data_IF_699393928726
#
_entry.id   IF_699393928726
#
_cell.length_a   1.000
_cell.length_b   1.000
_cell.length_c   1.000
_cell.angle_alpha   90.00
_cell.angle_beta   90.00
_cell.angle_gamma   90.00
#
_symmetry.space_group_name_H-M   'P 1'
#
loop_
_entity.id
_entity.type
_entity.pdbx_description
1 polymer ?
#
# COMPACT_ATOMS: atom_id res chain seq x y z
N UNK A 1 20.55 1.37 -10.83
CA UNK A 1 19.97 0.18 -10.40
C UNK A 1 20.83 -0.73 -10.17
N UNK A 2 21.00 -2.04 -9.71
CA UNK A 2 21.13 -2.73 -9.37
C UNK A 2 20.04 -4.09 -9.43
N UNK A 3 19.98 -4.05 -10.55
CA UNK A 3 18.41 -5.08 -10.32
C UNK A 3 18.92 -6.10 -10.02
N UNK A 4 18.25 -6.37 -8.53
CA UNK A 4 18.42 -7.69 -7.86
C UNK A 4 17.50 -8.81 -8.40
N UNK A 5 17.69 -9.82 -7.74
CA UNK A 5 16.97 -11.00 -8.10
C UNK A 5 15.61 -10.83 -7.64
N UNK A 6 14.50 -11.35 -8.31
CA UNK A 6 13.42 -11.60 -7.74
C UNK A 6 13.86 -12.16 -6.54
N UNK A 7 13.03 -11.55 -5.59
CA UNK A 7 12.82 -12.51 -4.43
C UNK A 7 11.46 -13.16 -4.28
N UNK A 8 11.84 -14.63 -3.91
CA UNK A 8 10.62 -15.99 -3.87
C UNK A 8 10.08 -16.31 -2.59
N UNK A 9 9.52 -17.22 -2.18
CA UNK A 9 8.82 -17.62 -1.06
C UNK A 9 9.87 -18.27 -0.15
N UNK A 10 10.73 -19.16 -1.15
CA UNK A 10 11.78 -20.40 -0.68
C UNK A 10 12.97 -18.92 -0.59
N UNK A 11 13.00 -17.96 -0.85
CA UNK A 11 14.38 -17.19 -0.69
C UNK A 11 14.60 -17.18 0.98
N UNK A 12 15.81 -16.93 1.50
CA UNK A 12 16.32 -16.87 3.37
C UNK A 12 15.52 -15.26 3.12
N UNK A 13 14.86 -15.19 4.37
CA UNK A 13 14.36 -13.99 4.64
C UNK A 13 15.81 -13.12 4.85
N UNK A 14 16.70 -13.51 5.64
CA UNK A 14 17.78 -12.66 5.40
C UNK A 14 18.47 -12.53 4.19
N UNK A 15 18.76 -13.08 2.96
CA UNK A 15 19.27 -12.64 2.15
C UNK A 15 18.41 -11.01 1.78
N UNK A 16 17.14 -10.81 1.40
CA UNK A 16 16.32 -9.59 1.47
C UNK A 16 17.31 -9.03 2.48
N UNK A 17 17.20 -8.41 3.53
CA UNK A 17 17.98 -7.95 3.89
C UNK A 17 19.23 -7.27 3.86
N UNK A 18 19.86 -8.54 3.30
CA UNK A 18 21.53 -8.47 3.24
C UNK A 18 21.38 -7.29 1.96
N UNK A 19 20.91 -7.38 0.84
CA UNK A 19 20.47 -6.89 -0.39
C UNK A 19 20.11 -5.64 -0.10
N UNK A 20 18.69 -5.44 0.57
CA UNK A 20 18.60 -4.46 0.59
C UNK A 20 17.91 -3.98 2.37
N UNK A 21 19.01 -3.56 2.98
CA UNK A 21 18.57 -2.98 4.58
C UNK A 21 17.49 -2.08 4.81
N UNK A 22 17.16 -1.13 3.72
CA UNK A 22 16.04 -0.26 3.62
C UNK A 22 14.23 -1.11 4.07
N UNK A 23 14.51 -2.15 3.45
CA UNK A 23 13.50 -3.55 4.19
C UNK A 23 13.34 -4.02 5.62
N UNK A 24 14.34 -3.30 6.44
CA UNK A 24 14.16 -4.08 7.77
C UNK A 24 13.04 -2.84 8.36
N UNK A 25 12.45 -1.23 8.01
CA UNK A 25 11.70 -0.63 8.23
C UNK A 25 10.59 -1.45 7.60
N UNK A 26 9.72 -2.22 6.75
CA UNK A 26 8.80 -2.57 5.90
C UNK A 26 9.05 -3.46 6.54
N UNK A 27 9.52 -4.65 7.44
CA UNK A 27 8.98 -5.94 7.91
C UNK A 27 8.47 -5.31 9.31
N UNK A 28 8.65 -4.05 9.78
CA UNK A 28 8.07 -3.85 11.34
C UNK A 28 6.89 -3.61 10.98
N UNK A 29 6.46 -2.93 9.72
CA UNK A 29 5.12 -2.44 8.99
C UNK A 29 4.47 -3.88 9.28
N UNK A 30 5.02 -4.71 8.49
CA UNK A 30 4.34 -5.95 8.44
C UNK A 30 3.96 -6.73 9.71
N UNK A 31 4.52 -6.51 10.76
CA UNK A 31 4.70 -7.48 12.37
C UNK A 31 5.46 -8.11 12.03
N UNK A 32 6.42 -8.11 11.13
CA UNK A 32 7.74 -9.40 11.33
C UNK A 32 8.51 -8.67 12.40
N UNK A 33 8.55 -9.56 13.74
CA UNK A 33 9.77 -9.40 14.25
C UNK A 33 11.07 -9.99 13.84
N UNK A 34 11.85 -9.07 14.26
CA UNK A 34 13.77 -9.69 14.31
C UNK A 34 13.66 -10.90 15.01
N UNK A 35 14.89 -12.05 14.62
CA UNK A 35 15.20 -13.23 15.47
C UNK A 35 14.50 -14.54 14.18
N UNK A 36 13.88 -14.26 13.45
CA UNK A 36 13.84 -15.30 12.52
C UNK A 36 14.78 -16.10 12.11
N UNK A 37 15.95 -16.56 12.21
CA UNK A 37 17.08 -17.14 11.77
C UNK A 37 17.44 -17.66 10.85
N UNK A 38 17.46 -18.50 10.04
CA UNK A 38 17.72 -19.12 8.74
C UNK A 38 16.36 -19.72 8.28
N UNK A 39 15.20 -18.97 8.39
CA UNK A 39 13.81 -19.20 8.17
C UNK A 39 13.86 -18.92 6.93
N UNK A 40 13.03 -19.25 5.19
CA UNK A 40 12.66 -18.52 4.65
C UNK A 40 11.54 -17.50 4.54
N UNK A 41 11.47 -16.79 3.41
CA UNK A 41 10.07 -16.01 3.54
C UNK A 41 9.24 -16.48 4.23
N UNK A 42 8.30 -17.37 2.82
CA UNK A 42 7.30 -18.40 3.58
C UNK A 42 7.25 -18.65 4.99
N UNK A 43 8.22 -19.39 5.70
CA UNK A 43 7.83 -19.96 6.87
C UNK A 43 7.77 -18.83 7.94
N UNK A 44 8.75 -17.72 7.47
CA UNK A 44 8.34 -16.41 8.73
C UNK A 44 6.83 -15.88 8.33
N UNK A 45 6.68 -15.66 7.21
CA UNK A 45 5.16 -14.59 7.05
C UNK A 45 3.93 -16.01 7.46
N UNK A 46 4.18 -17.03 7.31
CA UNK A 46 3.16 -17.73 7.64
C UNK A 46 3.00 -17.82 9.46
N UNK A 47 4.18 -17.95 9.89
CA UNK A 47 4.23 -17.83 11.41
C UNK A 47 4.02 -16.50 12.04
N UNK A 48 4.17 -15.12 11.38
CA UNK A 48 4.26 -13.97 11.52
C UNK A 48 2.07 -13.61 11.20
N UNK A 49 1.80 -14.74 10.64
CA UNK A 49 0.31 -14.18 9.85
C UNK A 49 0.41 -13.44 8.72
N UNK A 50 1.06 -13.67 8.45
CA UNK A 50 1.48 -12.10 7.14
C UNK A 50 1.11 -13.14 5.92
N UNK A 51 0.56 -12.66 4.76
CA UNK A 51 0.22 -13.24 3.38
C UNK A 51 1.81 -13.05 2.72
N UNK A 52 1.75 -14.51 2.47
CA UNK A 52 3.47 -14.47 1.77
C UNK A 52 3.77 -13.73 0.20
N UNK A 53 2.35 -13.80 -0.25
CA UNK A 53 2.41 -13.26 -1.33
C UNK A 53 2.44 -11.58 -1.59
N UNK A 54 1.50 -11.32 -0.67
CA UNK A 54 1.31 -10.01 -0.70
C UNK A 54 2.56 -9.19 -0.14
N UNK A 55 3.27 -9.88 0.90
CA UNK A 55 4.57 -9.39 1.24
C UNK A 55 5.74 -9.23 0.58
N UNK A 56 6.06 -10.38 -1.18
CA UNK A 56 6.91 -10.24 -1.63
C UNK A 56 6.37 -9.31 -2.66
N UNK A 57 4.86 -8.76 -2.68
CA UNK A 57 4.49 -8.46 -3.88
C UNK A 57 4.92 -6.48 -3.46
N UNK A 58 4.95 -6.41 -2.29
CA UNK A 58 5.77 -4.91 -1.95
C UNK A 58 6.89 -5.08 -1.67
N UNK A 59 7.94 -6.42 -1.66
CA UNK A 59 9.07 -6.17 -1.24
C UNK A 59 9.88 -6.06 -2.48
N UNK A 60 9.61 -6.81 -3.38
CA UNK A 60 10.14 -6.90 -5.02
C UNK A 60 9.93 -5.84 -6.03
N UNK A 61 8.64 -4.96 -5.33
CA UNK A 61 8.29 -3.21 -6.07
C UNK A 61 9.08 -2.38 -5.45
N UNK A 62 8.99 -2.47 -4.03
CA UNK A 62 10.21 -1.38 -3.15
C UNK A 62 11.57 -1.93 -3.94
N UNK A 63 12.15 -3.07 -3.91
CA UNK A 63 13.44 -3.19 -4.40
C UNK A 63 14.02 -3.14 -5.65
N UNK A 64 12.74 -3.65 -6.52
CA UNK A 64 12.99 -4.19 -7.71
C UNK A 64 12.31 -2.84 -9.11
N UNK A 65 11.33 -2.23 -8.25
CA UNK A 65 10.47 -1.62 -8.88
C UNK A 65 9.51 -2.48 -9.77
N UNK A 66 9.51 -3.50 -9.47
CA UNK A 66 8.53 -4.65 -9.72
C UNK A 66 7.02 -5.05 -9.48
N UNK A 67 6.09 -4.66 -10.94
CA UNK A 67 4.79 -4.44 -10.98
C UNK A 67 4.50 -5.54 -11.85
N UNK A 68 3.52 -6.25 -11.13
CA UNK A 68 3.10 -7.31 -11.72
C UNK A 68 1.16 -6.86 -11.35
N UNK A 69 0.37 -6.35 -12.51
CA UNK A 69 -0.64 -6.26 -12.24
C UNK A 69 -1.26 -7.04 -13.01
N UNK A 70 -1.22 -8.04 -13.41
CA UNK A 70 -2.42 -8.78 -13.55
C UNK A 70 -2.92 -9.81 -12.02
N UNK A 71 -1.94 -9.79 -11.21
CA UNK A 71 -2.24 -10.49 -10.24
C UNK A 71 -3.06 -10.22 -8.99
N UNK A 72 -3.54 -8.41 -9.31
CA UNK A 72 -4.42 -7.70 -7.96
C UNK A 72 -5.34 -8.27 -6.81
N UNK A 73 -5.47 -9.72 -7.82
CA UNK A 73 -6.63 -10.34 -6.71
C UNK A 73 -6.08 -11.46 -5.78
N UNK A 74 -4.71 -11.75 -6.24
CA UNK A 74 -4.25 -12.21 -4.78
C UNK A 74 -3.30 -11.55 -3.44
N UNK A 75 -3.71 -10.25 -3.78
CA UNK A 75 -3.10 -9.45 -3.05
C UNK A 75 -4.67 -9.40 -1.81
N UNK A 76 -4.02 -9.33 -0.90
CA UNK A 76 -4.74 -9.44 0.81
C UNK A 76 -4.84 -8.15 1.19
N UNK A 77 -5.82 -7.77 1.28
CA UNK A 77 -6.32 -6.24 1.37
C UNK A 77 -6.04 -6.41 2.53
N UNK A 78 -6.27 -7.08 3.97
CA UNK A 78 -5.80 -7.49 5.34
C UNK A 78 -4.64 -6.89 5.71
N UNK A 79 -3.64 -7.19 4.59
CA UNK A 79 -2.45 -7.30 5.30
C UNK A 79 -2.00 -6.28 4.80
N UNK A 80 -2.33 -5.51 3.83
CA UNK A 80 -1.75 -4.24 3.22
C UNK A 80 -2.31 -3.38 4.31
N UNK A 81 -4.08 -3.41 4.28
CA UNK A 81 -4.21 -2.52 5.73
C UNK A 81 -3.02 -2.81 6.83
N UNK A 82 -2.90 -3.78 7.47
CA UNK A 82 -2.06 -3.62 8.12
C UNK A 82 -0.73 -2.98 8.02
N UNK A 83 0.06 -3.36 7.38
CA UNK A 83 1.38 -2.67 6.48
C UNK A 83 1.21 -1.22 6.44
N UNK A 84 0.41 -0.35 6.24
CA UNK A 84 0.07 1.20 6.16
C UNK A 84 -0.45 1.45 7.25
N UNK A 85 -1.27 1.03 8.28
CA UNK A 85 -1.51 1.13 9.65
C UNK A 85 -0.18 1.33 10.39
N UNK A 86 0.43 0.14 10.50
CA UNK A 86 1.63 0.69 11.08
C UNK A 86 2.91 1.26 10.65
N UNK A 87 2.75 1.85 9.55
CA UNK A 87 3.65 2.44 9.21
C UNK A 87 3.29 4.01 9.30
N UNK A 88 2.08 4.48 9.25
CA UNK A 88 1.48 5.46 10.03
C UNK A 88 2.06 5.97 11.20
N UNK A 89 1.78 5.09 12.29
CA UNK A 89 2.01 4.82 13.71
C UNK A 89 3.05 4.84 13.59
N UNK A 90 4.46 4.36 12.88
CA UNK A 90 5.82 4.20 12.97
C UNK A 90 6.10 5.99 12.61
N UNK A 91 5.57 6.75 11.47
CA UNK A 91 5.94 8.05 11.37
C UNK A 91 5.36 8.85 12.66
N UNK A 92 4.31 8.74 12.78
CA UNK A 92 3.72 9.58 13.50
C UNK A 92 4.18 9.45 15.09
N UNK A 93 3.71 8.41 15.68
CA UNK A 93 4.59 7.86 17.14
C UNK A 93 5.81 8.05 17.21
N UNK A 94 6.47 7.72 15.56
CA UNK A 94 8.39 7.49 16.73
C UNK A 94 8.80 8.42 15.52
N UNK A 95 9.06 8.52 14.30
CA UNK A 95 9.74 8.71 13.48
C UNK A 95 10.06 10.68 13.53
N UNK A 96 8.13 11.09 13.13
CA UNK A 96 8.76 12.14 12.92
C UNK A 96 8.78 13.03 14.40
N UNK A 97 8.43 12.58 15.66
CA UNK A 97 8.85 13.25 16.93
C UNK A 97 10.81 12.62 17.55
N UNK A 98 10.96 11.57 16.46
CA UNK A 98 12.50 11.50 16.78
C UNK A 98 13.22 12.61 16.04
N UNK A 99 13.22 12.73 14.62
CA UNK A 99 14.25 13.61 14.19
C UNK A 99 13.48 14.64 14.55
N UNK A 100 12.56 15.10 15.03
CA UNK A 100 12.15 16.75 15.89
C UNK A 100 13.14 16.94 16.87
N UNK A 101 13.55 15.79 17.81
CA UNK A 101 14.06 16.11 18.92
C UNK A 101 16.19 16.14 18.78
N UNK A 102 16.38 15.56 17.28
CA UNK A 102 17.25 15.29 16.86
C UNK A 102 17.67 17.14 16.09
N UNK A 103 17.14 17.68 15.82
CA UNK A 103 16.99 18.99 15.11
C UNK A 103 16.69 20.25 16.66
N UNK A 104 15.73 19.46 17.74
CA UNK A 104 16.09 20.55 18.50
C UNK A 104 17.80 20.33 19.35
N UNK A 105 18.09 18.92 19.57
CA UNK A 105 19.42 18.99 19.71
C UNK A 105 20.67 19.27 19.44
N UNK A 106 20.39 19.68 18.16
CA UNK A 106 21.57 19.80 17.11
C UNK A 106 21.33 21.45 16.94
N UNK A 107 20.40 22.00 17.38
CA UNK A 107 20.03 23.71 17.10
C UNK A 107 20.21 24.51 17.98
N UNK A 108 20.73 25.42 17.79
CA UNK A 108 20.45 26.48 19.16
C UNK A 108 19.21 27.32 18.89
N UNK A 109 18.20 27.18 20.08
CA UNK A 109 16.70 27.96 20.16
C UNK A 109 16.96 29.14 19.77
N UNK A 110 18.42 29.92 20.47
CA UNK A 110 18.34 31.49 20.26
C UNK A 110 18.81 31.84 18.98
N UNK A 111 19.23 31.39 18.04
CA UNK A 111 19.42 31.00 16.43
C UNK A 111 17.94 31.72 15.48
N UNK A 112 17.84 32.94 15.14
CA UNK A 112 16.45 32.94 14.22
C UNK A 112 16.45 31.93 12.93
N UNK A 113 17.55 31.37 12.63
CA UNK A 113 17.68 30.00 11.37
C UNK A 113 17.33 29.03 12.02
N UNK A 114 17.57 28.78 13.24
CA UNK A 114 17.31 27.54 13.84
C UNK A 114 15.69 27.55 14.13
N UNK A 115 15.33 28.59 14.66
CA UNK A 115 13.44 28.66 14.91
C UNK A 115 12.59 28.34 13.18
N UNK A 116 13.50 29.20 12.31
CA UNK A 116 12.79 28.92 10.82
C UNK A 116 13.05 27.38 10.54
N UNK A 117 14.39 26.75 10.89
CA UNK A 117 14.07 25.17 10.66
C UNK A 117 13.10 24.49 11.17
N UNK A 118 12.84 24.50 12.53
CA UNK A 118 11.99 24.17 13.30
C UNK A 118 10.72 24.13 12.88
N UNK A 119 10.44 25.66 12.73
CA UNK A 119 9.29 25.29 11.68
C UNK A 119 8.90 24.87 10.69
N UNK A 120 9.74 24.94 9.47
CA UNK A 120 9.39 24.14 8.22
C UNK A 120 9.26 22.72 8.67
N UNK A 121 10.08 22.40 9.87
CA UNK A 121 9.85 20.70 10.07
C UNK A 121 8.35 20.69 10.97
N UNK A 122 8.20 21.35 11.66
CA UNK A 122 6.64 21.41 12.10
C UNK A 122 5.72 21.78 11.41
N UNK A 123 6.04 22.13 10.15
CA UNK A 123 5.03 22.27 9.11
C UNK A 123 4.50 21.76 8.29
N UNK A 124 6.34 20.76 8.25
CA UNK A 124 6.08 19.36 7.64
C UNK A 124 5.10 18.44 8.51
N UNK A 125 5.96 18.07 9.43
CA UNK A 125 5.49 16.93 10.32
C UNK A 125 3.59 16.69 10.25
N UNK A 126 3.29 18.26 10.56
CA UNK A 126 1.49 18.26 10.48
C UNK A 126 1.15 17.79 9.28
N UNK A 127 1.56 18.01 8.38
CA UNK A 127 0.95 17.83 6.93
C UNK A 127 0.65 16.47 6.60
N UNK A 128 1.78 15.84 6.86
CA UNK A 128 2.62 14.18 6.78
C UNK A 128 1.11 13.64 8.03
N UNK A 129 1.15 14.11 9.72
CA UNK A 129 0.31 13.67 10.61
C UNK A 129 -1.11 13.92 10.09
N UNK A 130 -1.74 14.62 9.63
CA UNK A 130 -2.83 15.15 9.00
C UNK A 130 -3.49 14.20 8.08
N UNK A 131 -2.40 13.65 6.67
CA UNK A 131 -2.75 13.26 5.97
C UNK A 131 -2.74 11.70 5.72
N UNK A 132 -1.87 11.09 7.02
CA UNK A 132 -2.28 9.69 7.13
C UNK A 132 -3.28 9.55 7.95
N UNK A 133 -3.73 10.67 9.13
CA UNK A 133 -5.11 10.40 10.01
C UNK A 133 -5.99 10.79 9.00
N UNK A 134 -5.92 10.95 8.45
CA UNK A 134 -7.12 11.56 6.92
C UNK A 134 -7.81 9.43 6.55
N UNK A 135 -6.54 9.14 6.21
CA UNK A 135 -6.58 7.91 5.86
C UNK A 135 -7.10 6.70 6.34
N UNK A 136 -6.55 6.55 7.80
CA UNK A 136 -7.30 5.99 8.75
C UNK A 136 -8.63 6.38 9.03
N UNK A 137 -8.84 7.99 9.35
CA UNK A 137 -10.47 7.81 9.46
C UNK A 137 -11.20 8.04 8.35
N UNK A 138 -10.57 7.89 6.96
CA UNK A 138 -12.30 7.64 5.75
C UNK A 138 -11.43 6.61 5.15
N UNK A 139 -10.30 5.97 4.48
CA UNK A 139 -10.14 5.14 3.70
C UNK A 139 -10.14 3.60 4.19
N UNK A 140 -9.06 3.84 5.64
CA UNK A 140 -9.38 2.73 5.59
C UNK A 140 -10.68 1.47 6.16
N UNK A 141 -11.20 2.80 7.12
CA UNK A 141 -12.59 2.40 7.03
C UNK A 141 -13.65 1.72 6.54
N UNK A 142 -13.56 2.06 4.79
CA UNK A 142 -14.13 1.75 3.77
C UNK A 142 -13.60 0.95 3.21
N UNK A 143 -12.39 0.35 2.59
CA UNK A 143 -11.56 -0.53 2.69
C UNK A 143 -12.03 -2.32 3.47
N UNK A 144 -12.27 -1.59 4.54
CA UNK A 144 -12.73 -2.76 5.79
C UNK A 144 -14.12 -2.89 5.39
N UNK A 145 -14.87 -2.24 5.20
CA UNK A 145 -16.25 -2.24 4.53
C UNK A 145 -16.37 -2.87 3.60
N UNK A 146 -15.03 -2.72 2.35
CA UNK A 146 -15.06 -3.56 1.11
C UNK A 146 -14.73 -4.80 1.11
N UNK A 147 -13.78 -5.45 1.98
CA UNK A 147 -13.39 -6.66 2.69
C UNK A 147 -14.24 -7.45 3.46
N UNK A 148 -15.63 -6.74 3.83
CA UNK A 148 -16.51 -7.48 4.71
C UNK A 148 -17.78 -7.31 4.28
N UNK A 149 -17.67 -7.31 2.48
CA UNK A 149 -18.91 -7.14 1.91
C UNK A 149 -20.08 -6.28 2.11
N UNK A 150 -19.39 -4.96 2.59
CA UNK A 150 -20.37 -3.98 3.34
C UNK A 150 -20.47 -2.34 2.55
N UNK A 151 -19.77 -2.49 1.97
CA UNK A 151 -19.17 -1.17 1.03
C UNK A 151 -20.71 -0.71 0.57
N UNK A 152 -20.53 0.77 0.98
CA UNK A 152 -21.39 2.10 0.48
C UNK A 152 -20.38 2.08 -1.12
N UNK A 153 -21.08 1.86 -2.26
CA UNK A 153 -20.94 2.27 -3.41
C UNK A 153 -20.13 4.16 -3.65
N UNK A 154 -20.83 4.98 -2.68
CA UNK A 154 -20.94 6.17 -2.92
C UNK A 154 -19.26 6.73 -2.73
N UNK A 155 -18.64 5.98 -2.06
CA UNK A 155 -17.17 6.55 -1.34
C UNK A 155 -16.36 5.70 -2.89
N UNK A 156 -15.77 6.83 -3.78
CA UNK A 156 -14.48 6.85 -4.59
C UNK A 156 -13.21 6.92 -4.84
N UNK A 157 -12.51 5.60 -4.76
CA UNK A 157 -10.67 5.83 -4.34
C UNK A 157 -10.27 6.52 -5.51
N UNK A 158 -10.52 7.09 -6.59
CA UNK A 158 -9.98 7.87 -7.34
C UNK A 158 -9.76 9.38 -6.69
N UNK A 159 -10.95 9.98 -6.08
CA UNK A 159 -10.80 10.84 -5.37
C UNK A 159 -9.70 11.17 -4.89
N UNK A 160 -9.44 9.97 -3.70
CA UNK A 160 -8.50 10.14 -3.02
C UNK A 160 -6.91 9.84 -3.60
N UNK A 161 -6.56 9.26 -4.56
CA UNK A 161 -5.23 9.39 -5.25
C UNK A 161 -4.54 10.51 -5.61
N UNK A 162 -5.37 11.94 -5.73
CA UNK A 162 -4.82 13.29 -6.23
C UNK A 162 -3.82 13.67 -4.84
N UNK A 163 -3.28 13.40 -4.21
CA UNK A 163 -2.88 14.28 -2.90
C UNK A 163 -2.23 14.04 -2.32
N UNK A 164 -0.67 12.78 -3.01
CA UNK A 164 0.33 12.75 -2.20
C UNK A 164 1.66 13.64 -2.34
N UNK A 165 1.58 14.53 -3.35
CA UNK A 165 2.70 15.26 -4.08
C UNK A 165 2.97 16.18 -3.31
N UNK A 166 2.16 17.11 -2.18
CA UNK A 166 2.58 18.30 -1.94
C UNK A 166 3.58 18.47 -0.72
N UNK A 167 3.97 17.38 -0.42
CA UNK A 167 4.99 17.20 0.98
C UNK A 167 6.45 17.90 1.02
N UNK A 168 7.10 17.51 0.01
CA UNK A 168 8.18 17.68 -0.38
C UNK A 168 9.15 18.93 -0.63
N UNK A 169 8.17 20.51 -0.59
CA UNK A 169 8.96 21.27 -0.79
C UNK A 169 9.57 21.90 0.68
N UNK A 170 9.12 22.10 1.77
CA UNK A 170 9.26 21.96 2.72
C UNK A 170 10.21 21.65 3.98
N UNK A 171 10.56 20.31 3.07
CA UNK A 171 11.49 19.24 3.38
C UNK A 171 12.80 20.00 2.74
N UNK A 172 12.62 20.48 1.33
CA UNK A 172 13.93 20.32 0.74
C UNK A 172 14.30 22.06 1.17
N UNK A 173 13.63 22.56 1.03
CA UNK A 173 13.88 24.12 1.71
C UNK A 173 14.89 24.15 3.21
N UNK A 174 14.04 23.31 4.56
CA UNK A 174 14.82 23.17 5.41
C UNK A 174 16.49 22.32 5.27
N UNK A 175 16.86 21.16 4.42
CA UNK A 175 17.25 20.31 4.01
C UNK A 175 18.91 21.41 3.43
N UNK A 176 18.30 22.55 2.36
CA UNK A 176 19.16 23.39 1.94
C UNK A 176 19.75 24.67 2.52
N UNK A 177 18.59 24.55 3.92
CA UNK A 177 18.75 25.86 5.12
C UNK A 177 20.40 25.43 5.92
N UNK A 178 20.00 23.81 6.29
CA UNK A 178 20.59 23.55 7.05
C UNK A 178 22.32 23.40 6.25
N UNK A 179 21.91 22.49 4.88
CA UNK A 179 23.30 22.37 4.49
C UNK A 179 24.43 23.53 3.89
N UNK A 180 23.46 25.13 3.94
CA UNK A 180 24.19 26.22 2.72
C UNK A 180 24.43 27.04 4.07
N UNK A 181 23.98 26.70 5.23
CA UNK A 181 23.89 27.80 6.50
C UNK A 181 24.31 27.85 7.65
N UNK A 182 24.28 25.78 8.36
CA UNK A 182 24.53 25.94 9.71
C UNK A 182 25.35 24.53 9.86
N UNK A 183 26.42 24.13 10.95
CA UNK A 183 27.49 25.39 11.75
C UNK A 183 28.55 25.38 11.34
N UNK A 184 29.46 25.81 11.85
CA UNK A 184 31.39 26.28 11.45
C UNK A 184 32.07 25.81 12.53
N UNK A 185 31.26 25.17 13.60
CA UNK A 185 32.04 24.04 14.43
C UNK A 185 31.68 22.81 14.62
N UNK A 186 32.84 21.64 14.81
CA UNK A 186 32.76 20.24 14.29
C UNK A 186 31.76 19.41 14.88
N UNK A 187 30.88 19.84 16.53
CA UNK A 187 30.74 18.63 16.81
C UNK A 187 29.04 19.00 17.01
N UNK A 188 28.33 20.29 16.50
CA UNK A 188 26.99 20.84 15.88
C UNK A 188 27.21 19.73 14.66
N UNK A 189 28.16 20.04 13.38
CA UNK A 189 28.13 19.83 12.30
C UNK A 189 27.99 17.96 12.09
N UNK A 190 28.72 17.53 13.03
CA UNK A 190 28.28 15.77 13.20
C UNK A 190 26.69 15.70 13.54
N UNK A 191 26.42 16.38 14.76
CA UNK A 191 24.76 16.00 14.81
C UNK A 191 23.65 16.26 14.07
N UNK A 192 24.36 17.35 12.85
CA UNK A 192 22.81 17.51 11.90
C UNK A 192 23.54 17.26 10.95
N UNK A 193 24.93 16.73 10.34
CA UNK A 193 25.09 15.82 9.36
C UNK A 193 24.17 14.31 9.48
N UNK A 194 24.15 13.79 11.06
CA UNK A 194 23.22 12.85 11.59
C UNK A 194 21.59 12.99 10.92
N UNK A 195 21.55 13.48 11.58
CA UNK A 195 19.60 14.33 11.64
C UNK A 195 19.56 14.72 9.78
N UNK A 196 20.64 15.13 9.37
CA UNK A 196 20.20 15.38 7.51
C UNK A 196 20.17 14.23 7.33
N UNK A 197 21.01 12.56 7.56
CA UNK A 197 20.97 11.53 7.25
C UNK A 197 19.49 10.77 7.59
N UNK A 198 19.07 10.98 8.63
CA UNK A 198 17.54 10.14 9.02
C UNK A 198 16.63 11.04 8.44
N UNK A 199 16.74 12.60 8.04
CA UNK A 199 15.74 13.27 6.94
C UNK A 199 15.63 12.69 6.08
N UNK A 200 16.63 12.58 5.00
CA UNK A 200 17.21 12.15 3.86
C UNK A 200 16.49 10.16 3.80
N UNK A 201 16.90 9.67 4.74
CA UNK A 201 16.32 8.24 4.63
C UNK A 201 14.53 8.30 4.95
N UNK A 202 13.79 8.88 5.66
CA UNK A 202 12.60 9.37 6.06
C UNK A 202 11.79 9.89 4.94
N UNK A 203 12.37 10.70 4.06
CA UNK A 203 11.88 11.06 2.94
C UNK A 203 11.63 10.04 1.27
N UNK A 204 12.49 8.83 1.96
CA UNK A 204 13.11 7.89 0.65
C UNK A 204 12.18 6.57 1.12
N UNK A 205 11.24 6.88 2.64
CA UNK A 205 10.38 5.39 2.96
C UNK A 205 9.24 6.00 2.67
N UNK A 206 9.14 7.52 3.06
CA UNK A 206 7.69 8.31 2.92
C UNK A 206 7.64 8.16 0.98
N UNK A 207 8.74 8.47 0.13
CA UNK A 207 7.81 7.78 -0.92
C UNK A 207 7.60 6.48 -1.68
N UNK A 208 8.55 5.93 -0.96
CA UNK A 208 8.15 4.14 -0.59
C UNK A 208 6.61 3.77 -0.45
N UNK A 209 6.14 4.45 0.59
CA UNK A 209 4.55 4.39 1.24
C UNK A 209 3.65 4.72 0.21
N UNK A 210 3.94 6.17 -0.18
CA UNK A 210 3.48 6.10 -1.06
C UNK A 210 2.96 5.42 -2.24
N UNK A 211 4.10 5.03 -2.72
CA UNK A 211 4.28 4.16 -4.02
C UNK A 211 3.69 2.95 -4.13
N UNK A 212 3.88 2.24 -2.63
CA UNK A 212 3.12 1.02 -2.58
C UNK A 212 0.97 1.47 -2.16
N UNK A 213 0.92 2.37 -1.59
CA UNK A 213 -0.07 3.39 -1.88
C UNK A 213 -1.26 3.46 -3.28
N UNK A 214 -0.01 3.73 -4.14
CA UNK A 214 -0.56 4.14 -5.64
C UNK A 214 -0.47 3.18 -6.34
N UNK A 215 0.73 2.17 -6.71
CA UNK A 215 0.98 1.21 -7.57
C UNK A 215 0.20 -0.41 -6.34
N UNK A 216 0.02 -0.44 -5.40
CA UNK A 216 -0.39 -2.03 -4.99
C UNK A 216 -1.73 -1.43 -4.23
N UNK A 217 -2.20 -0.78 -3.23
CA UNK A 217 -2.91 -0.72 -3.10
C UNK A 217 -4.08 -0.21 -3.33
N UNK A 218 -3.99 0.88 -3.52
CA UNK A 218 -5.11 1.14 -4.60
C UNK A 218 -6.00 0.37 -6.19
N UNK A 219 -4.77 -0.26 -7.18
CA UNK A 219 -5.17 -1.40 -7.45
C UNK A 219 -5.87 -2.73 -6.99
N UNK A 220 -5.09 -3.04 -5.73
CA UNK A 220 -6.13 -4.06 -4.86
C UNK A 220 -7.47 -3.76 -4.39
N UNK A 221 -7.58 -2.36 -4.00
CA UNK A 221 -9.00 -2.02 -3.58
C UNK A 221 -9.93 -2.06 -5.02
N UNK A 222 -9.16 -1.34 -5.86
CA UNK A 222 -10.49 -0.92 -7.69
C UNK A 222 -10.59 -2.72 -7.54
N UNK A 223 -9.80 -3.59 -7.87
CA UNK A 223 -10.02 -4.90 -7.66
C UNK A 223 -10.93 -5.74 -6.74
N UNK A 224 -11.36 -5.57 -5.53
CA UNK A 224 -12.13 -5.61 -4.88
C UNK A 224 -13.52 -5.03 -4.99
N UNK A 225 -13.72 -3.86 -5.51
CA UNK A 225 -14.58 -3.13 -6.07
C UNK A 225 -15.59 -3.72 -6.62
N UNK A 226 -14.55 -3.63 -7.85
CA UNK A 226 -15.02 -4.73 -9.25
C UNK A 226 -15.74 -5.89 -8.84
N UNK A 227 -15.06 -6.83 -7.72
CA UNK A 227 -15.56 -8.20 -7.94
C UNK A 227 -17.00 -8.14 -6.97
N UNK A 228 -17.02 -7.14 -5.98
CA UNK A 228 -17.99 -6.64 -5.04
C UNK A 228 -19.54 -6.18 -6.29
N UNK A 229 -19.21 -5.47 -7.32
CA UNK A 229 -19.95 -4.82 -7.82
C UNK A 229 -20.55 -6.24 -8.77
N UNK A 230 -19.40 -7.09 -9.09
CA UNK A 230 -20.08 -8.11 -10.41
C UNK A 230 -21.21 -9.19 -9.44
N UNK A 231 -20.44 -9.68 -8.32
CA UNK A 231 -21.61 -10.37 -7.20
C UNK A 231 -22.69 -9.75 -7.12
N UNK A 232 -23.30 -8.26 -6.79
CA UNK A 232 -24.23 -7.95 -6.40
C UNK A 232 -25.51 -7.90 -7.67
N UNK A 233 -24.48 -7.74 -8.80
CA UNK A 233 -24.96 -7.66 -10.76
C UNK A 233 -25.79 -9.22 -10.86
N UNK A 234 -24.98 -10.23 -10.31
CA UNK A 234 -25.03 -11.72 -10.05
C UNK A 234 -25.89 -11.68 -9.43
N UNK A 235 -26.31 -11.81 -8.16
CA UNK A 235 -27.29 -11.99 -7.43
C UNK A 235 -28.72 -11.22 -7.68
N UNK A 236 -28.89 -9.93 -8.44
CA UNK A 236 -29.80 -9.30 -8.98
C UNK A 236 -30.65 -9.91 -10.62
N UNK A 237 -29.69 -10.54 -11.25
CA UNK A 237 -29.49 -11.36 -12.16
C UNK A 237 -30.48 -12.55 -11.97
N UNK A 238 -29.77 -13.04 -10.93
CA UNK A 238 -30.50 -14.44 -10.28
C UNK A 238 -31.47 -14.03 -10.19
N UNK A 239 -32.18 -13.41 -9.07
CA UNK A 239 -33.09 -12.93 -8.28
C UNK A 239 -34.08 -12.85 -9.78
N UNK A 240 -34.04 -11.82 -10.67
CA UNK A 240 -34.78 -11.58 -12.29
C UNK A 240 -35.01 -12.67 -12.60
N UNK A 241 -34.47 -13.24 -13.32
CA UNK A 241 -34.43 -14.56 -13.97
C UNK A 241 -35.09 -15.76 -13.14
N UNK A 242 -34.83 -15.83 -11.59
CA UNK A 242 -36.17 -17.05 -10.78
C UNK A 242 -37.61 -16.28 -10.70
N UNK A 243 -37.33 -14.70 -11.08
CA UNK A 243 -39.04 -14.41 -10.93
C UNK A 243 -39.87 -14.24 -12.18
N UNK A 244 -39.60 -14.51 -13.39
CA UNK A 244 -40.32 -14.61 -14.47
C UNK A 244 -41.21 -15.59 -14.42
N UNK A 245 -42.60 -15.67 -14.47
CA UNK A 245 -43.96 -16.35 -14.32
C UNK A 245 -43.55 -17.14 -15.24
N UNK A 246 -43.56 -18.62 -15.12
CA UNK A 246 -44.16 -19.27 -16.28
C UNK A 246 -44.56 -19.18 -17.74
N UNK A 247 -43.40 -19.09 -18.55
CA UNK A 247 -43.51 -19.22 -20.04
C UNK A 247 -42.87 -21.12 -20.14
N UNK A 248 -43.60 -21.58 -21.26
CA UNK A 248 -43.17 -22.77 -21.36
C UNK A 248 -41.69 -23.27 -22.23
N UNK A 249 -40.44 -22.33 -22.01
CA UNK A 249 -39.59 -22.47 -22.24
C UNK A 249 -38.57 -21.99 -21.07
N UNK A 250 -38.57 -22.63 -19.88
CA UNK A 250 -37.51 -21.91 -18.98
C UNK A 250 -36.05 -22.63 -19.61
N UNK A 251 -35.35 -21.53 -18.84
CA UNK A 251 -34.03 -21.92 -19.29
C UNK A 251 -33.09 -22.87 -18.34
N UNK A 252 -32.28 -23.94 -18.47
CA UNK A 252 -32.16 -24.41 -17.78
C UNK A 252 -30.79 -23.43 -17.13
N UNK A 253 -30.20 -24.04 -15.86
CA UNK A 253 -29.64 -23.73 -14.88
C UNK A 253 -28.25 -23.31 -15.74
N UNK A 254 -27.88 -24.01 -16.70
CA UNK A 254 -26.44 -23.82 -17.96
C UNK A 254 -26.93 -22.41 -17.98
N UNK A 255 -27.88 -22.35 -19.14
CA UNK A 255 -28.30 -20.98 -19.88
C UNK A 255 -28.29 -20.00 -19.19
N UNK A 256 -28.93 -20.33 -17.70
CA UNK A 256 -28.64 -19.04 -16.70
C UNK A 256 -27.14 -18.18 -16.46
N UNK A 257 -26.57 -18.91 -16.46
CA UNK A 257 -25.06 -18.57 -15.73
C UNK A 257 -24.35 -18.39 -17.09
N UNK A 258 -24.68 -18.62 -18.02
CA UNK A 258 -23.84 -18.40 -19.41
C UNK A 258 -24.59 -17.08 -19.61
N UNK A 259 -25.92 -16.47 -19.60
CA UNK A 259 -26.64 -15.42 -19.19
C UNK A 259 -26.18 -14.47 -18.45
N UNK A 260 -25.61 -14.71 -17.18
CA UNK A 260 -25.12 -13.69 -16.08
C UNK A 260 -23.93 -13.26 -16.43
N UNK A 261 -22.96 -14.79 -17.21
CA UNK A 261 -21.41 -14.08 -17.38
C UNK A 261 -20.99 -12.76 -18.16
N UNK A 262 -22.16 -13.14 -19.70
CA UNK A 262 -22.35 -12.28 -20.51
C UNK A 262 -23.17 -10.51 -20.38
N UNK A 263 -23.76 -10.96 -19.19
CA UNK A 263 -24.55 -9.53 -18.93
C UNK A 263 -23.07 -8.72 -17.74
N UNK A 264 -22.49 -9.78 -17.44
CA UNK A 264 -21.30 -8.75 -16.71
C UNK A 264 -20.21 -8.35 -17.37
N UNK A 265 -20.68 -8.25 -18.72
CA UNK A 265 -19.35 -7.76 -19.75
C UNK A 265 -18.33 -9.00 -20.07
N UNK A 266 -18.42 -10.12 -19.74
CA UNK A 266 -17.07 -11.06 -20.32
C UNK A 266 -17.46 -11.63 -21.53
N UNK A 267 -15.95 -11.56 -22.25
CA UNK A 267 -15.96 -12.33 -23.83
C UNK A 267 -16.41 -13.57 -23.61
N UNK A 268 -17.05 -13.97 -25.00
CA UNK A 268 -17.28 -15.46 -25.43
C UNK A 268 -16.00 -16.47 -24.61
N UNK A 269 -14.64 -16.00 -24.30
CA UNK A 269 -13.49 -16.71 -24.18
C UNK A 269 -13.41 -16.81 -22.98
N UNK A 270 -13.47 -16.09 -22.17
CA UNK A 270 -13.78 -15.70 -20.54
C UNK A 270 -15.28 -16.30 -19.62
N UNK A 271 -16.21 -16.43 -20.76
CA UNK A 271 -17.18 -17.31 -19.85
C UNK A 271 -17.07 -18.81 -20.22
N UNK A 272 -16.34 -19.04 -21.64
CA UNK A 272 -15.80 -20.53 -21.63
C UNK A 272 -15.20 -21.24 -20.41
N UNK A 273 -13.70 -19.96 -20.46
CA UNK A 273 -12.80 -20.38 -19.34
C UNK A 273 -13.57 -20.45 -18.01
N UNK A 274 -14.73 -19.12 -17.62
CA UNK A 274 -14.98 -19.23 -16.30
C UNK A 274 -16.01 -20.56 -15.66
N UNK A 275 -16.91 -20.87 -16.99
CA UNK A 275 -18.35 -22.01 -16.66
C UNK A 275 -17.39 -23.23 -16.82
N UNK A 276 -15.89 -23.37 -17.28
CA UNK A 276 -15.31 -24.54 -17.83
C UNK A 276 -16.69 -25.90 -18.80
N UNK A 277 -16.72 -24.69 -20.09
CA UNK A 277 -17.63 -25.31 -20.95
C UNK A 277 -16.57 -24.94 -22.57
N UNK A 278 -17.11 -25.03 -24.04
CA UNK A 278 -16.49 -24.80 -24.85
C UNK A 278 -17.15 -23.41 -25.32
N UNK A 279 -16.43 -22.99 -26.15
CA UNK A 279 -16.49 -21.55 -26.80
C UNK A 279 -17.91 -21.27 -27.70
N UNK A 280 -17.60 -22.29 -28.48
CA UNK A 280 -19.21 -22.68 -29.08
C UNK A 280 -20.75 -23.35 -28.26
N UNK A 281 -20.33 -23.92 -27.12
CA UNK A 281 -21.44 -24.19 -25.96
C UNK A 281 -21.95 -22.54 -25.61
N UNK A 282 -21.05 -21.44 -25.71
CA UNK A 282 -21.48 -20.10 -25.28
C UNK A 282 -22.32 -19.10 -26.40
N UNK A 283 -22.24 -19.54 -27.42
CA UNK A 283 -22.27 -18.99 -28.66
C UNK A 283 -23.76 -19.48 -28.73
N UNK A 284 -24.25 -20.89 -28.77
CA UNK A 284 -25.50 -21.15 -29.47
C UNK A 284 -26.38 -21.35 -28.62
#
# INVERSE_FOLDING_TARGET
MKNQKMYEADDKMISIIRDNYNILQSLGSFGINLGFGDKTVKEVCEEQKVDTYTFLAVVNFTINGYKEYDNADRLSLPTLLHYLKASHAYYIDFQLPFIRKELVDALDENDNLARLILKLYDDYAHSITNHMKYEEKMVFPYVQALIEGNANYSFDIETFSKHHVQVDQKLKELKSIIIKYLPSDGLHNNQLSATLYDIYNNEEWLAHHSEVEEEIFIPAVRNAERKLKQNDVSAKISNMINQTPMSDEQLSDREKDVIVALVQGMTNKEIADHLFISINTVIT
#
